data_IF_212616826578
#
_entry.id   IF_212616826578
#
_cell.length_a   1.000
_cell.length_b   1.000
_cell.length_c   1.000
_cell.angle_alpha   90.00
_cell.angle_beta   90.00
_cell.angle_gamma   90.00
#
_symmetry.space_group_name_H-M   'P 1'
#
loop_
_entity.id
_entity.type
_entity.pdbx_description
1 polymer ?
#
# COMPACT_ATOMS: atom_id res chain seq x y z
N UNK A 1 -29.26 -44.46 38.31
CA UNK A 1 -27.80 -44.48 37.12
C UNK A 1 -28.32 -43.43 36.40
N UNK A 2 -28.18 -41.99 36.96
CA UNK A 2 -27.79 -40.62 35.93
C UNK A 2 -27.38 -40.36 35.05
N UNK A 3 -27.58 -39.86 33.63
CA UNK A 3 -26.62 -39.18 33.39
C UNK A 3 -26.90 -38.14 32.93
N UNK A 4 -25.67 -37.43 33.44
CA UNK A 4 -24.99 -36.25 33.36
C UNK A 4 -25.34 -35.51 32.04
N UNK A 5 -26.04 -34.98 31.19
CA UNK A 5 -25.82 -34.48 30.07
C UNK A 5 -25.00 -32.60 30.26
N UNK A 6 -23.72 -32.74 29.99
CA UNK A 6 -22.83 -31.85 29.87
C UNK A 6 -23.49 -31.02 28.75
N UNK A 7 -23.81 -29.64 29.48
CA UNK A 7 -24.35 -28.59 28.03
C UNK A 7 -23.22 -28.31 27.63
N UNK A 8 -22.62 -28.41 26.22
CA UNK A 8 -21.61 -27.57 25.60
C UNK A 8 -22.14 -26.12 25.63
N UNK A 9 -21.35 -25.60 26.33
CA UNK A 9 -21.24 -23.61 26.49
C UNK A 9 -20.79 -23.12 24.76
N UNK A 10 -21.92 -22.37 24.46
CA UNK A 10 -21.38 -21.96 22.87
C UNK A 10 -20.10 -21.02 23.60
N UNK A 11 -19.24 -21.82 22.16
CA UNK A 11 -17.47 -21.18 22.35
C UNK A 11 -17.05 -19.49 21.59
N UNK A 12 -18.67 -18.77 21.59
CA UNK A 12 -19.05 -17.51 20.70
C UNK A 12 -20.25 -16.97 21.17
N UNK A 13 -19.73 -16.70 22.13
CA UNK A 13 -20.34 -15.23 23.30
C UNK A 13 -19.71 -13.94 22.20
N UNK A 14 -20.25 -13.90 20.64
CA UNK A 14 -20.16 -12.46 20.04
C UNK A 14 -20.51 -11.43 20.93
N UNK A 15 -20.29 -10.60 21.75
CA UNK A 15 -20.32 -9.43 22.35
C UNK A 15 -19.96 -8.43 21.23
N UNK A 16 -20.58 -8.46 19.67
CA UNK A 16 -20.60 -7.04 19.24
C UNK A 16 -21.75 -6.18 19.95
N UNK A 17 -21.13 -5.13 20.71
CA UNK A 17 -21.42 -4.16 21.07
C UNK A 17 -21.77 -3.68 19.84
N UNK A 18 -22.56 -3.21 19.05
CA UNK A 18 -23.13 -2.88 18.41
C UNK A 18 -23.37 -0.95 18.98
N UNK A 19 -22.39 -0.70 18.79
CA UNK A 19 -22.59 1.11 19.32
C UNK A 19 -23.40 1.57 18.64
N UNK A 20 -24.92 1.65 18.62
CA UNK A 20 -25.79 2.68 18.72
C UNK A 20 -25.42 4.17 17.84
N UNK A 21 -24.99 4.26 16.26
CA UNK A 21 -24.53 5.27 15.82
C UNK A 21 -26.14 6.24 16.11
N UNK A 22 -26.11 7.67 16.84
CA UNK A 22 -27.02 8.55 16.70
C UNK A 22 -27.43 9.15 15.46
N UNK A 23 -28.98 8.96 14.98
CA UNK A 23 -29.37 9.64 13.54
C UNK A 23 -28.51 10.81 13.11
N UNK A 24 -28.31 12.04 14.29
CA UNK A 24 -27.33 12.91 14.02
C UNK A 24 -26.31 12.74 13.57
N UNK A 25 -25.57 11.71 14.03
CA UNK A 25 -23.67 11.45 13.42
C UNK A 25 -24.09 10.62 12.21
N UNK A 26 -25.21 10.17 11.53
CA UNK A 26 -25.42 9.16 10.23
C UNK A 26 -25.28 10.73 9.13
N UNK A 27 -26.19 11.49 9.77
CA UNK A 27 -26.72 12.47 8.54
C UNK A 27 -24.94 13.37 8.56
N UNK A 28 -24.46 13.50 9.00
CA UNK A 28 -23.22 14.32 9.36
C UNK A 28 -22.15 13.81 8.28
N UNK A 29 -22.36 11.89 8.97
CA UNK A 29 -21.22 10.97 7.92
C UNK A 29 -21.40 11.67 6.76
N UNK A 30 -22.98 11.08 6.24
CA UNK A 30 -23.57 11.48 4.57
C UNK A 30 -23.16 12.50 4.09
N UNK A 31 -23.07 13.78 4.69
CA UNK A 31 -22.58 15.08 3.78
C UNK A 31 -21.20 14.66 3.67
N UNK A 32 -19.91 14.33 4.80
CA UNK A 32 -18.82 14.16 4.51
C UNK A 32 -18.55 13.50 2.81
N UNK A 33 -19.34 12.54 2.96
CA UNK A 33 -19.19 11.35 2.09
C UNK A 33 -19.46 11.78 1.09
N UNK A 34 -20.43 12.51 0.57
CA UNK A 34 -21.06 13.25 -0.12
C UNK A 34 -19.85 14.31 -0.86
N UNK A 35 -19.61 15.08 0.10
CA UNK A 35 -18.18 16.28 -0.41
C UNK A 35 -17.30 15.64 -0.47
N UNK A 36 -16.98 14.26 -0.04
CA UNK A 36 -15.39 13.14 -0.36
C UNK A 36 -15.67 13.04 -1.86
N UNK A 37 -17.06 12.74 -2.10
CA UNK A 37 -17.41 11.75 -3.56
C UNK A 37 -17.22 13.03 -4.80
N UNK A 38 -18.32 13.71 -4.44
CA UNK A 38 -18.79 15.01 -5.47
C UNK A 38 -18.78 16.42 -5.09
N UNK A 39 -18.55 16.34 -3.69
CA UNK A 39 -18.47 18.15 -3.61
C UNK A 39 -18.15 18.98 -4.16
N UNK A 40 -18.47 20.31 -3.79
CA UNK A 40 -17.08 21.16 -3.64
C UNK A 40 -16.43 22.01 -2.74
N UNK A 41 -16.44 20.75 -1.79
CA UNK A 41 -15.67 21.18 -0.71
C UNK A 41 -13.53 20.57 -1.19
N UNK A 42 -12.74 20.94 -0.41
CA UNK A 42 -11.68 20.55 0.32
C UNK A 42 -11.85 19.12 0.14
N UNK A 43 -11.61 18.37 -0.47
CA UNK A 43 -11.62 17.03 -0.26
C UNK A 43 -10.38 16.01 0.22
N UNK A 44 -9.16 16.51 0.74
CA UNK A 44 -8.39 16.71 1.90
C UNK A 44 -8.69 17.03 3.08
N UNK A 45 -9.54 18.04 3.15
CA UNK A 45 -9.44 17.89 4.54
C UNK A 45 -11.28 17.59 5.46
N UNK A 46 -11.99 16.86 4.27
CA UNK A 46 -13.36 16.23 4.64
C UNK A 46 -12.58 14.83 4.98
N UNK A 47 -11.22 14.34 4.15
CA UNK A 47 -10.58 12.97 4.64
C UNK A 47 -9.82 13.03 6.32
N UNK A 48 -9.35 14.22 6.26
CA UNK A 48 -8.79 14.80 7.40
C UNK A 48 -9.56 14.48 8.61
N UNK A 49 -10.84 15.13 8.42
CA UNK A 49 -12.13 15.29 9.42
C UNK A 49 -12.59 13.75 9.77
N UNK A 50 -12.70 12.82 8.66
CA UNK A 50 -13.33 11.62 8.59
C UNK A 50 -12.53 10.77 9.71
N UNK A 51 -11.07 11.28 9.63
CA UNK A 51 -9.67 10.14 9.88
C UNK A 51 -9.46 10.51 12.15
N UNK A 52 -9.35 11.50 12.13
CA UNK A 52 -10.03 12.60 13.47
C UNK A 52 -11.36 12.17 14.10
N UNK A 53 -12.18 12.27 13.53
CA UNK A 53 -13.28 11.64 14.03
C UNK A 53 -13.79 9.68 13.85
N UNK A 54 -12.34 9.06 13.59
CA UNK A 54 -11.99 7.96 13.80
C UNK A 54 -13.47 6.95 12.66
N UNK A 55 -13.94 8.00 12.01
CA UNK A 55 -15.23 6.97 10.97
C UNK A 55 -14.43 5.82 9.64
N UNK A 56 -13.42 6.12 9.98
CA UNK A 56 -12.12 5.11 8.18
C UNK A 56 -12.42 3.82 9.44
N UNK A 57 -11.76 4.04 11.31
CA UNK A 57 -11.76 2.43 11.68
C UNK A 57 -13.02 2.23 12.10
N UNK A 58 -13.90 2.93 12.44
CA UNK A 58 -15.03 2.00 12.63
C UNK A 58 -15.98 1.54 11.68
N UNK A 59 -16.22 2.62 10.47
CA UNK A 59 -17.18 2.47 9.44
C UNK A 59 -16.73 2.11 8.20
N UNK A 60 -17.12 0.52 7.56
CA UNK A 60 -16.90 -0.21 6.60
C UNK A 60 -16.92 0.77 5.50
N UNK A 61 -18.09 1.37 5.13
CA UNK A 61 -18.20 1.87 4.33
C UNK A 61 -17.30 3.32 3.72
N UNK A 62 -17.72 4.03 5.08
CA UNK A 62 -15.78 4.55 5.10
C UNK A 62 -14.85 4.63 4.27
N UNK A 63 -14.10 3.40 5.17
CA UNK A 63 -13.07 2.62 4.71
C UNK A 63 -12.82 2.22 3.56
N UNK A 64 -14.09 1.66 2.50
CA UNK A 64 -14.20 1.34 1.71
C UNK A 64 -13.96 2.67 0.73
N UNK A 65 -14.87 3.46 0.45
CA UNK A 65 -14.36 5.13 0.40
C UNK A 65 -13.13 5.93 -0.49
N UNK A 66 -12.79 5.44 0.82
CA UNK A 66 -11.34 5.87 1.21
C UNK A 66 -10.32 4.87 0.58
N UNK A 67 -10.22 3.82 0.27
CA UNK A 67 -9.26 2.93 -0.14
C UNK A 67 -9.72 3.16 -1.73
N UNK A 68 -11.14 3.74 -2.37
CA UNK A 68 -10.98 4.07 -3.57
C UNK A 68 -10.27 5.24 -4.21
N UNK A 69 -10.32 6.35 -3.45
CA UNK A 69 -9.34 7.44 -3.13
C UNK A 69 -7.81 7.12 -3.53
N UNK A 70 -7.10 6.11 -3.32
CA UNK A 70 -5.88 5.27 -3.58
C UNK A 70 -5.77 5.54 -4.75
N UNK A 71 -6.63 6.03 -6.29
CA UNK A 71 -6.69 5.83 -7.24
C UNK A 71 -6.86 7.77 -7.66
N UNK A 72 -7.13 8.10 -6.71
CA UNK A 72 -7.71 9.55 -7.19
C UNK A 72 -6.28 10.21 -7.57
N UNK A 73 -7.28 11.07 -9.16
CA UNK A 73 -6.22 11.93 -9.66
C UNK A 73 -5.87 13.33 -8.95
N UNK A 74 -5.85 13.50 -7.98
CA UNK A 74 -5.54 14.43 -7.30
C UNK A 74 -4.59 13.78 -6.23
N UNK A 75 -3.39 14.40 -6.09
CA UNK A 75 -2.27 13.69 -5.49
C UNK A 75 -2.28 14.07 -3.87
N UNK A 76 -2.91 15.17 -3.88
CA UNK A 76 -3.29 15.63 -2.20
C UNK A 76 -4.13 14.70 -1.76
N UNK A 77 -5.08 14.45 -2.35
CA UNK A 77 -6.25 13.32 -1.75
C UNK A 77 -5.24 12.37 -1.66
N UNK A 78 -4.79 11.58 -2.60
CA UNK A 78 -4.30 10.46 -2.87
C UNK A 78 -3.45 10.20 -1.84
N UNK A 79 -2.69 11.08 -1.18
CA UNK A 79 -1.23 10.77 -0.06
C UNK A 79 -2.36 11.05 1.09
N UNK A 80 -3.23 11.56 1.35
CA UNK A 80 -4.25 12.03 2.70
C UNK A 80 -5.24 10.66 2.92
N UNK A 81 -5.35 9.88 1.38
CA UNK A 81 -6.52 8.98 1.99
C UNK A 81 -5.20 7.61 1.90
N UNK A 82 -4.08 7.79 1.91
CA UNK A 82 -2.64 6.56 1.99
C UNK A 82 -2.20 6.96 3.63
N UNK A 83 -2.37 8.02 4.15
CA UNK A 83 -2.08 8.37 5.27
C UNK A 83 -2.92 7.93 6.38
N UNK A 84 -4.07 7.90 5.88
CA UNK A 84 -5.14 8.08 6.89
C UNK A 84 -5.73 6.35 6.94
N UNK A 85 -5.37 5.67 6.09
CA UNK A 85 -5.34 4.06 5.66
C UNK A 85 -3.99 3.46 6.49
N UNK A 86 -2.78 4.30 6.26
CA UNK A 86 -1.39 3.88 6.54
C UNK A 86 -1.76 3.76 8.28
N UNK A 87 -1.98 4.67 9.09
CA UNK A 87 -2.84 5.10 10.42
C UNK A 87 -3.83 4.03 11.20
N UNK A 88 -4.60 3.77 10.08
CA UNK A 88 -5.65 2.51 10.74
C UNK A 88 -5.19 0.87 10.19
N UNK A 89 -3.98 1.06 9.56
CA UNK A 89 -3.50 -0.73 9.47
C UNK A 89 -2.47 -0.60 10.79
N UNK A 90 -2.05 0.57 10.99
CA UNK A 90 -0.60 0.51 11.74
C UNK A 90 -1.65 -0.05 13.45
N UNK A 91 -3.16 0.28 13.54
CA UNK A 91 -3.35 -0.10 14.76
C UNK A 91 -3.79 -1.93 14.53
N UNK A 92 -4.21 -2.17 13.36
CA UNK A 92 -4.23 -3.64 13.73
C UNK A 92 -3.10 -4.84 14.39
N UNK A 93 -3.28 -5.21 15.37
CA UNK A 93 -4.90 -6.10 15.28
C UNK A 93 -5.50 -5.68 16.46
N UNK A 94 -5.05 -4.45 16.74
CA UNK A 94 -5.67 -3.58 18.20
C UNK A 94 -7.16 -3.70 17.72
N UNK A 95 -8.28 -3.90 18.39
CA UNK A 95 -10.01 -3.70 19.29
C UNK A 95 -10.26 -2.60 18.78
N UNK A 96 -9.69 -1.36 18.45
CA UNK A 96 -9.89 0.42 17.94
C UNK A 96 -10.63 0.25 16.05
N UNK A 97 -9.49 -0.77 15.56
CA UNK A 97 -10.62 -1.19 14.09
C UNK A 97 -11.18 -2.39 14.09
N UNK A 98 -12.30 -1.61 13.30
CA UNK A 98 -13.80 -2.85 13.42
C UNK A 98 -13.15 -4.09 12.58
N UNK A 99 -13.52 -5.08 12.91
CA UNK A 99 -13.09 -6.39 12.00
C UNK A 99 -13.85 -6.46 10.72
N UNK A 100 -14.64 -5.68 10.45
CA UNK A 100 -14.81 -5.53 8.91
C UNK A 100 -14.35 -4.47 8.25
N UNK A 101 -13.96 -3.69 9.14
CA UNK A 101 -12.74 -2.48 7.78
C UNK A 101 -11.69 -3.49 7.58
N UNK A 102 -11.33 -4.28 8.78
CA UNK A 102 -10.15 -4.72 8.32
C UNK A 102 -10.12 -5.93 6.99
N UNK A 103 -11.46 -6.93 7.49
CA UNK A 103 -11.78 -7.24 5.84
C UNK A 103 -11.94 -6.68 4.54
N UNK A 104 -12.54 -5.67 4.92
CA UNK A 104 -12.89 -4.87 3.61
C UNK A 104 -11.13 -4.36 3.07
N UNK A 105 -10.28 -3.60 4.25
CA UNK A 105 -9.19 -2.92 3.93
C UNK A 105 -8.06 -4.12 3.08
N UNK A 106 -7.98 -5.62 3.76
CA UNK A 106 -7.44 -6.37 3.05
C UNK A 106 -8.44 -7.29 1.78
N UNK A 107 -9.39 -7.03 1.91
CA UNK A 107 -9.72 -7.97 0.31
C UNK A 107 -9.88 -6.52 -0.87
N UNK A 108 -9.89 -5.33 -0.39
CA UNK A 108 -9.38 -4.36 -1.51
C UNK A 108 -8.49 -4.23 -1.95
N UNK A 109 -7.08 -4.27 -0.83
CA UNK A 109 -5.79 -4.22 -1.27
C UNK A 109 -5.45 -5.23 -1.69
N UNK A 110 -5.65 -6.89 -1.36
CA UNK A 110 -5.81 -7.72 -2.26
C UNK A 110 -5.96 -7.98 -3.57
N UNK A 111 -6.92 -6.71 -4.08
CA UNK A 111 -7.38 -6.58 -6.03
C UNK A 111 -6.59 -5.81 -6.48
N UNK A 112 -5.70 -5.25 -5.72
CA UNK A 112 -4.53 -4.17 -6.53
C UNK A 112 -3.97 -4.69 -7.36
N UNK A 113 -3.55 -3.85 -8.28
CA UNK A 113 -3.34 -4.36 -9.33
C UNK A 113 -1.96 -3.32 -10.14
N UNK A 114 -1.21 -3.13 -10.97
CA UNK A 114 -0.40 -2.32 -11.45
C UNK A 114 -0.73 -0.57 -11.50
N UNK A 115 -2.19 -0.41 -11.90
CA UNK A 115 -2.30 0.73 -12.12
C UNK A 115 -2.32 1.73 -10.96
N UNK A 116 -3.31 0.63 -9.62
CA UNK A 116 -3.10 1.33 -8.03
C UNK A 116 -1.52 1.18 -7.64
N UNK A 117 -0.81 0.15 -8.06
CA UNK A 117 0.38 0.24 -7.16
C UNK A 117 1.34 1.35 -8.17
N UNK A 118 1.30 1.92 -9.42
CA UNK A 118 1.72 2.69 -9.96
C UNK A 118 1.48 4.12 -9.04
N UNK A 119 0.07 4.06 -9.31
CA UNK A 119 0.00 5.85 -8.57
C UNK A 119 -0.03 5.94 -6.70
N UNK A 120 0.04 4.51 -6.14
CA UNK A 120 1.03 4.71 -4.78
C UNK A 120 2.47 4.81 -5.06
N UNK A 121 3.33 4.72 -6.00
CA UNK A 121 4.44 4.58 -6.34
C UNK A 121 4.48 5.74 -6.29
N UNK A 122 3.85 6.54 -7.10
CA UNK A 122 4.09 8.38 -7.93
C UNK A 122 3.81 8.78 -6.64
N UNK A 123 2.92 8.71 -5.95
CA UNK A 123 2.36 9.36 -4.44
C UNK A 123 4.02 9.46 -3.62
N UNK A 124 4.90 8.18 -3.31
CA UNK A 124 6.15 8.01 -2.46
C UNK A 124 7.36 8.87 -2.77
N UNK A 125 7.22 8.74 -4.66
CA UNK A 125 8.49 9.73 -5.72
C UNK A 125 8.15 11.25 -5.20
N UNK A 126 7.43 11.53 -4.96
CA UNK A 126 6.74 12.88 -5.07
C UNK A 126 6.95 13.24 -3.23
N UNK A 127 6.75 12.25 -2.65
CA UNK A 127 6.96 13.06 -1.22
C UNK A 127 7.10 11.63 0.10
N UNK A 128 8.91 11.66 0.33
CA UNK A 128 9.40 10.19 0.78
C UNK A 128 8.72 10.29 2.37
N UNK A 129 8.00 11.04 2.69
CA UNK A 129 6.86 10.88 4.07
C UNK A 129 5.77 9.46 4.18
N UNK A 130 5.69 9.59 2.62
CA UNK A 130 4.53 8.53 2.40
C UNK A 130 4.87 7.29 2.85
N UNK A 131 6.45 6.72 2.93
CA UNK A 131 6.76 5.24 2.70
C UNK A 131 6.56 4.56 3.65
N UNK A 132 6.37 5.58 5.50
CA UNK A 132 5.91 4.39 6.43
C UNK A 132 4.66 3.93 5.96
N UNK A 133 3.68 4.58 5.36
CA UNK A 133 2.35 4.20 5.73
C UNK A 133 1.87 3.68 4.23
N UNK A 134 2.70 3.80 3.21
CA UNK A 134 2.87 2.79 2.10
C UNK A 134 3.36 1.40 2.53
N UNK A 135 3.97 1.37 2.73
CA UNK A 135 5.08 0.36 3.35
C UNK A 135 4.07 -0.55 3.96
N UNK A 136 3.07 -0.13 4.84
CA UNK A 136 2.26 -1.07 5.61
C UNK A 136 1.18 -0.94 4.51
N UNK A 137 0.57 -0.74 3.72
CA UNK A 137 -0.46 -1.16 2.65
C UNK A 137 -0.10 -2.16 1.90
N UNK A 138 1.24 -1.91 1.47
CA UNK A 138 2.08 -2.77 0.80
C UNK A 138 2.08 -4.21 1.37
N UNK A 139 2.04 -4.34 2.25
CA UNK A 139 2.42 -5.79 3.26
C UNK A 139 1.30 -6.20 3.85
N UNK A 140 -0.07 -5.48 3.34
CA UNK A 140 -1.52 -5.88 3.09
C UNK A 140 -1.75 -6.91 1.99
N UNK A 141 -0.96 -6.42 0.71
CA UNK A 141 -1.36 -7.07 -0.59
C UNK A 141 -0.14 -8.42 -0.91
N UNK A 142 -0.73 -9.59 -1.19
CA UNK A 142 -0.20 -10.43 -1.19
C UNK A 142 0.71 -10.65 -2.50
N UNK A 143 0.70 -9.89 -3.36
CA UNK A 143 0.56 -9.80 -4.75
C UNK A 143 2.32 -8.59 -4.67
N UNK A 144 1.68 -7.43 -3.66
CA UNK A 144 2.85 -6.42 -4.23
C UNK A 144 4.53 -6.87 -4.51
N UNK A 145 4.88 -7.75 -3.96
CA UNK A 145 6.45 -8.04 -4.49
C UNK A 145 6.41 -8.70 -5.98
N UNK A 146 5.36 -9.33 -6.54
CA UNK A 146 5.61 -9.93 -7.84
C UNK A 146 4.74 -8.54 -8.72
N UNK A 147 4.02 -7.16 -8.28
CA UNK A 147 3.67 -6.65 -9.41
C UNK A 147 4.89 -5.40 -9.13
N UNK A 148 5.52 -5.61 -7.94
CA UNK A 148 6.97 -4.39 -7.93
C UNK A 148 7.89 -4.85 -8.55
N UNK A 149 8.11 -6.01 -8.53
CA UNK A 149 9.23 -6.64 -9.58
C UNK A 149 9.12 -6.53 -11.04
N UNK A 150 7.18 -6.50 -11.68
CA UNK A 150 7.41 -6.06 -12.55
C UNK A 150 7.65 -4.72 -13.36
N UNK A 151 7.24 -3.56 -12.30
CA UNK A 151 7.37 -2.10 -12.29
C UNK A 151 8.95 -1.91 -12.51
N UNK A 152 9.78 -3.12 -11.77
CA UNK A 152 11.44 -2.46 -11.64
C UNK A 152 11.69 -3.25 -13.29
N UNK A 153 11.27 -4.55 -13.96
CA UNK A 153 11.20 -4.60 -15.01
C UNK A 153 11.41 -4.06 -16.34
N UNK A 154 10.10 -3.14 -16.79
CA UNK A 154 9.60 -2.58 -17.53
C UNK A 154 10.52 -1.08 -17.95
N UNK A 155 10.79 -0.93 -18.64
CA UNK A 155 11.57 -0.37 -19.09
C UNK A 155 10.57 0.84 -19.75
N UNK A 156 9.66 0.99 -19.80
CA UNK A 156 8.17 2.17 -20.03
C UNK A 156 8.03 2.79 -19.01
N UNK A 157 8.45 2.21 -17.56
CA UNK A 157 8.38 2.97 -16.47
C UNK A 157 9.45 4.17 -16.30
N UNK A 158 8.86 5.15 -15.60
CA UNK A 158 9.73 6.51 -15.57
C UNK A 158 10.94 5.77 -13.93
N UNK A 159 12.25 6.21 -14.00
CA UNK A 159 13.31 5.61 -13.52
C UNK A 159 12.77 6.19 -12.02
N UNK A 160 12.21 7.31 -11.83
CA UNK A 160 11.60 7.74 -10.35
C UNK A 160 11.21 6.42 -9.48
N UNK A 161 9.74 6.10 -10.63
CA UNK A 161 9.02 4.85 -9.89
C UNK A 161 9.58 3.69 -9.75
N UNK A 162 10.33 3.03 -10.77
CA UNK A 162 11.40 1.58 -10.48
C UNK A 162 12.04 1.93 -9.25
N UNK A 163 12.83 3.40 -9.19
CA UNK A 163 13.40 3.63 -7.80
C UNK A 163 12.90 3.22 -6.87
N UNK A 164 11.47 3.87 -6.60
CA UNK A 164 10.40 3.79 -5.53
C UNK A 164 10.19 1.81 -5.58
N UNK A 165 10.23 1.36 -6.31
CA UNK A 165 9.89 -0.19 -6.53
C UNK A 165 10.76 -0.93 -6.09
N UNK A 166 12.24 -0.64 -6.35
CA UNK A 166 13.37 -1.35 -5.80
C UNK A 166 13.14 -1.06 -4.39
N UNK A 167 13.14 0.02 -3.52
CA UNK A 167 13.28 0.58 -2.56
C UNK A 167 12.29 -0.34 -1.60
N UNK A 168 10.87 -0.41 -2.46
CA UNK A 168 10.20 -1.09 -1.07
C UNK A 168 10.16 -2.66 -1.39
N UNK A 169 10.79 -3.09 -2.34
CA UNK A 169 11.19 -4.71 -2.47
C UNK A 169 12.70 -5.07 -1.64
N UNK A 170 13.57 -3.96 -1.48
CA UNK A 170 14.39 -4.31 -0.29
C UNK A 170 14.36 -4.30 1.25
N UNK A 171 13.12 -2.94 1.59
CA UNK A 171 12.71 -2.34 2.81
C UNK A 171 11.65 -3.51 3.57
N UNK A 172 11.11 -4.29 2.42
CA UNK A 172 9.78 -5.04 2.60
C UNK A 172 10.02 -6.60 2.97
N UNK A 173 10.82 -6.70 2.07
CA UNK A 173 11.58 -8.16 2.19
C UNK A 173 10.74 -9.09 1.43
N UNK A 174 10.51 -8.50 0.13
CA UNK A 174 9.98 -9.38 -1.25
C UNK A 174 10.56 -10.02 -1.65
N UNK A 175 11.02 -11.49 -1.18
CA UNK A 175 11.68 -12.12 -1.95
C UNK A 175 11.68 -12.95 -2.96
N UNK A 176 10.63 -13.13 -3.50
CA UNK A 176 9.80 -13.11 -4.77
C UNK A 176 10.70 -12.51 -6.33
N UNK A 177 10.81 -11.14 -5.63
CA UNK A 177 11.47 -9.77 -6.63
C UNK A 177 12.94 -10.63 -6.97
N UNK A 178 13.50 -11.03 -5.81
CA UNK A 178 15.03 -11.27 -6.20
C UNK A 178 15.50 -11.64 -7.23
N UNK A 179 14.95 -12.69 -8.17
CA UNK A 179 15.66 -13.47 -9.24
C UNK A 179 15.39 -11.72 -10.44
N UNK A 180 14.63 -10.92 -10.43
CA UNK A 180 13.88 -9.91 -11.00
C UNK A 180 15.29 -9.19 -11.08
N UNK A 181 15.81 -8.51 -9.66
CA UNK A 181 16.94 -7.19 -9.37
C UNK A 181 18.16 -8.26 -9.93
N UNK A 182 18.08 -9.21 -9.49
CA UNK A 182 19.63 -10.29 -10.07
C UNK A 182 20.30 -9.72 -11.58
N UNK A 183 18.86 -10.30 -12.35
CA UNK A 183 19.26 -10.40 -13.78
C UNK A 183 19.24 -8.72 -14.44
N UNK A 184 18.27 -7.71 -13.63
CA UNK A 184 18.31 -6.39 -13.75
C UNK A 184 19.97 -6.17 -13.81
N UNK A 185 20.43 -6.38 -12.42
CA UNK A 185 21.59 -5.72 -11.87
C UNK A 185 23.07 -6.31 -12.93
N UNK A 186 23.00 -7.95 -13.23
CA UNK A 186 23.80 -9.07 -14.15
C UNK A 186 23.86 -7.45 -15.48
N UNK A 187 22.34 -7.52 -16.09
CA UNK A 187 22.33 -6.92 -17.58
C UNK A 187 22.95 -5.42 -17.51
N UNK A 188 22.97 -4.36 -16.44
CA UNK A 188 23.64 -3.64 -15.97
C UNK A 188 25.34 -3.59 -16.27
N UNK A 189 25.43 -4.19 -15.45
CA UNK A 189 27.33 -4.28 -14.91
C UNK A 189 27.62 -5.03 -15.92
N UNK A 190 27.08 -6.42 -17.49
CA UNK A 190 27.58 -6.63 -18.39
C UNK A 190 27.69 -5.52 -19.46
N UNK A 191 26.73 -4.37 -19.78
CA UNK A 191 26.76 -2.96 -20.14
C UNK A 191 28.00 -2.45 -19.82
N UNK A 192 27.96 -1.97 -19.01
CA UNK A 192 29.02 -1.40 -18.66
C UNK A 192 30.17 -1.64 -18.91
N UNK A 193 30.80 -3.07 -18.12
CA UNK A 193 31.74 -3.83 -18.53
C UNK A 193 31.71 -3.66 -20.44
N UNK A 194 30.87 -3.94 -20.83
CA UNK A 194 31.08 -4.42 -22.38
C UNK A 194 31.36 -2.71 -23.39
N UNK A 195 31.11 -1.35 -22.56
CA UNK A 195 31.38 -0.57 -23.22
C UNK A 195 32.85 -0.23 -23.21
N UNK A 196 33.58 -0.40 -21.45
CA UNK A 196 34.77 -0.42 -21.23
C UNK A 196 35.72 -0.87 -22.52
N UNK A 197 35.27 -2.16 -23.02
CA UNK A 197 35.90 -3.31 -23.44
C UNK A 197 35.68 -2.66 -25.25
N UNK A 198 34.65 -1.90 -25.70
CA UNK A 198 34.28 -1.79 -27.36
C UNK A 198 33.95 0.27 -26.75
N UNK A 199 34.95 0.71 -27.33
CA UNK A 199 34.93 2.31 -27.28
C UNK A 199 33.64 2.66 -28.20
N UNK A 200 33.32 2.14 -29.06
CA UNK A 200 32.26 2.56 -30.37
C UNK A 200 30.75 1.75 -29.75
N UNK A 201 30.64 1.42 -28.69
CA UNK A 201 29.12 0.83 -28.73
C UNK A 201 28.56 1.98 -27.53
N UNK A 202 27.18 1.90 -27.99
CA UNK A 202 26.40 3.38 -28.01
C UNK A 202 26.42 3.33 -26.29
N UNK A 203 26.03 4.56 -25.73
CA UNK A 203 26.89 4.93 -23.99
C UNK A 203 25.43 3.92 -23.40
N UNK A 204 26.03 3.91 -22.13
CA UNK A 204 24.89 3.39 -21.32
C UNK A 204 23.81 4.07 -21.50
N UNK A 205 22.54 3.93 -20.75
CA UNK A 205 21.96 4.69 -19.85
C UNK A 205 21.86 5.33 -18.94
N UNK A 206 22.18 6.62 -18.58
CA UNK A 206 22.71 6.98 -17.30
C UNK A 206 21.86 6.62 -16.22
N UNK A 207 20.49 6.66 -16.25
CA UNK A 207 19.21 6.36 -15.81
C UNK A 207 20.03 4.72 -15.00
N UNK A 208 20.05 3.93 -15.82
CA UNK A 208 19.99 2.39 -15.97
C UNK A 208 21.08 2.74 -14.51
N UNK A 209 22.32 3.02 -14.54
CA UNK A 209 23.45 2.81 -14.23
C UNK A 209 23.52 3.75 -12.94
N UNK A 210 22.56 4.45 -12.70
CA UNK A 210 22.26 5.92 -11.73
C UNK A 210 21.66 4.76 -10.43
N UNK A 211 20.79 3.52 -11.13
CA UNK A 211 19.79 2.84 -10.11
C UNK A 211 20.54 1.20 -9.60
N UNK A 212 21.44 0.86 -11.00
CA UNK A 212 22.37 0.12 -10.01
C UNK A 212 23.13 0.22 -8.62
N UNK A 213 23.31 0.88 -7.34
CA UNK A 213 23.57 0.66 -6.17
C UNK A 213 22.49 0.31 -5.40
N UNK A 214 20.93 0.82 -5.96
CA UNK A 214 19.67 0.70 -4.83
C UNK A 214 19.11 -0.48 -5.36
N UNK A 215 19.40 -1.40 -6.55
CA UNK A 215 19.03 -2.40 -6.86
C UNK A 215 19.96 -3.64 -5.88
N UNK A 216 21.31 -3.29 -5.67
CA UNK A 216 22.42 -4.12 -5.17
C UNK A 216 22.36 -4.36 -3.14
N UNK A 217 21.66 -2.96 -3.02
CA UNK A 217 21.34 -3.06 -1.33
C UNK A 217 20.23 -3.57 -1.70
N UNK A 218 19.21 -3.42 -2.57
CA UNK A 218 17.90 -4.50 -2.45
C UNK A 218 18.37 -5.59 -1.95
N UNK A 219 18.63 -6.19 -3.07
CA UNK A 219 19.31 -7.50 -3.23
C UNK A 219 20.46 -8.06 -1.75
N UNK A 220 20.79 -7.07 -1.00
CA UNK A 220 21.78 -7.88 -0.14
C UNK A 220 20.93 -7.53 0.84
N UNK A 221 19.58 -6.77 1.32
CA UNK A 221 18.82 -6.94 2.25
C UNK A 221 17.69 -8.32 2.19
N UNK A 222 17.87 -8.87 0.75
CA UNK A 222 17.21 -10.00 0.54
C UNK A 222 17.91 -11.45 0.97
N UNK A 223 18.97 -11.39 0.32
CA UNK A 223 19.45 -12.44 0.91
C UNK A 223 19.66 -13.43 2.22
N UNK A 224 19.30 -14.36 2.31
CA UNK A 224 19.48 -14.90 3.64
C UNK A 224 20.43 -15.14 4.50
N UNK A 225 21.04 -14.70 5.56
CA UNK A 225 22.08 -14.99 6.40
C UNK A 225 22.60 -16.48 6.28
#
# INVERSE_FOLDING_TARGET
MALKVQRQTPLFEKKEVEQVVEPADLNRLWRLLEDLVGGMADRKEVLVTLGEEGAIRRNPLVAYVVIRLLDDPDTDVRNEAIRQLGIVVAEIPSDAVSLRVREIIGSALGKFDHRDLFGLLLSSSLDATMRGDMGRLLNLNPRSGELLADVVGDRSVPMSIRNEAVYFIGQLGFSQALGTLERLANRIESRQRGQGAMPFAAPANPEDAAMLPAIQEAIKKLQPF
#
